data_IF_329970363559
#
_entry.id   IF_329970363559
#
_cell.length_a   1.000
_cell.length_b   1.000
_cell.length_c   1.000
_cell.angle_alpha   90.00
_cell.angle_beta   90.00
_cell.angle_gamma   90.00
#
_symmetry.space_group_name_H-M   'P 1'
#
loop_
_entity.id
_entity.type
_entity.pdbx_description
1 polymer ?
#
# COMPACT_ATOMS: atom_id res chain seq x y z
N UNK A 1 -47.93 15.20 -27.46
CA UNK A 1 -46.29 14.32 -26.96
C UNK A 1 -44.95 15.33 -26.80
N UNK A 2 -45.39 16.54 -25.60
CA UNK A 2 -45.01 16.97 -24.71
C UNK A 2 -44.13 16.79 -23.09
N UNK A 3 -44.48 15.46 -23.00
CA UNK A 3 -43.51 14.86 -21.90
C UNK A 3 -42.59 14.39 -21.36
N UNK A 4 -41.57 14.18 -22.55
CA UNK A 4 -40.33 14.32 -22.89
C UNK A 4 -38.75 14.98 -21.84
N UNK A 5 -39.47 16.50 -22.12
CA UNK A 5 -38.57 16.90 -22.28
C UNK A 5 -38.65 17.70 -20.36
N UNK A 6 -38.95 17.47 -19.50
CA UNK A 6 -38.74 17.90 -18.24
C UNK A 6 -37.63 16.89 -17.52
N UNK A 7 -37.41 15.28 -18.30
CA UNK A 7 -36.42 14.80 -17.47
C UNK A 7 -34.99 15.31 -17.76
N UNK A 8 -34.83 16.15 -18.54
CA UNK A 8 -33.70 16.43 -18.99
C UNK A 8 -33.18 17.46 -18.14
N UNK A 9 -34.20 18.45 -17.49
CA UNK A 9 -33.70 19.47 -16.82
C UNK A 9 -32.95 18.89 -15.32
N UNK A 10 -34.07 17.94 -14.80
CA UNK A 10 -33.27 17.28 -13.65
C UNK A 10 -31.86 16.74 -14.04
N UNK A 11 -31.92 16.12 -14.87
CA UNK A 11 -30.04 15.32 -14.76
C UNK A 11 -29.08 16.00 -14.96
N UNK A 12 -29.04 17.45 -15.58
CA UNK A 12 -28.59 18.37 -15.19
C UNK A 12 -27.69 19.23 -13.87
N UNK A 13 -29.14 19.18 -13.19
CA UNK A 13 -29.26 19.80 -11.78
C UNK A 13 -28.19 18.68 -10.85
N UNK A 14 -28.82 17.64 -10.88
CA UNK A 14 -28.11 15.95 -10.07
C UNK A 14 -26.73 16.31 -10.42
N UNK A 15 -25.87 16.44 -11.71
CA UNK A 15 -24.49 16.30 -12.18
C UNK A 15 -23.65 18.04 -11.41
N UNK A 16 -24.79 18.81 -11.40
CA UNK A 16 -23.71 19.88 -10.85
C UNK A 16 -23.62 20.03 -9.74
N UNK A 17 -24.86 19.13 -9.05
CA UNK A 17 -24.85 19.11 -7.24
C UNK A 17 -24.04 18.08 -6.69
N UNK A 18 -23.61 16.93 -7.88
CA UNK A 18 -22.52 15.87 -7.43
C UNK A 18 -21.32 16.95 -7.47
N UNK A 19 -20.97 17.24 -8.29
CA UNK A 19 -19.70 18.55 -8.46
C UNK A 19 -19.74 19.56 -7.35
N UNK A 20 -20.42 19.91 -7.05
CA UNK A 20 -20.36 20.56 -5.62
C UNK A 20 -20.20 19.65 -4.76
N UNK A 21 -20.89 19.20 -4.26
CA UNK A 21 -20.95 18.42 -3.28
C UNK A 21 -19.47 17.55 -2.71
N UNK A 22 -19.14 16.85 -4.29
CA UNK A 22 -17.66 15.83 -3.99
C UNK A 22 -16.58 16.24 -4.69
N UNK A 23 -16.89 17.90 -5.17
CA UNK A 23 -15.84 18.66 -5.45
C UNK A 23 -15.36 19.83 -4.64
N UNK A 24 -16.15 20.66 -5.02
CA UNK A 24 -16.42 22.01 -4.87
C UNK A 24 -16.26 22.10 -2.94
N UNK A 25 -17.26 21.45 -2.16
CA UNK A 25 -17.59 21.27 -0.62
C UNK A 25 -16.92 20.34 -0.13
N UNK A 26 -15.80 19.24 -0.83
CA UNK A 26 -15.10 18.35 -0.07
C UNK A 26 -14.27 18.56 0.73
N UNK A 27 -14.60 18.49 1.92
CA UNK A 27 -13.95 19.14 3.24
C UNK A 27 -12.76 18.32 3.42
N UNK A 28 -12.20 17.12 2.18
CA UNK A 28 -10.93 16.42 2.08
C UNK A 28 -10.46 16.36 0.94
N UNK A 29 -9.48 17.86 0.28
CA UNK A 29 -9.30 17.60 -1.19
C UNK A 29 -8.30 16.41 -1.24
N UNK A 30 -8.87 15.68 -2.47
CA UNK A 30 -8.38 14.08 -2.82
C UNK A 30 -7.10 14.04 -2.81
N UNK A 31 -6.14 15.66 -3.21
CA UNK A 31 -5.01 15.97 -3.36
C UNK A 31 -3.91 15.53 -2.07
N UNK A 32 -4.84 16.11 -1.04
CA UNK A 32 -3.93 16.39 0.14
C UNK A 32 -3.97 15.13 1.03
N UNK A 33 -4.77 14.25 0.70
CA UNK A 33 -4.79 12.28 1.15
C UNK A 33 -4.28 11.96 0.44
N UNK A 34 -4.23 12.00 -0.91
CA UNK A 34 -3.53 11.24 -2.21
C UNK A 34 -2.16 11.79 -1.32
N UNK A 35 -1.57 13.09 -1.11
CA UNK A 35 0.17 13.14 -1.23
C UNK A 35 0.38 12.41 0.36
N UNK A 36 -0.79 12.29 1.31
CA UNK A 36 -0.01 11.97 2.51
C UNK A 36 0.11 10.46 2.64
N UNK A 37 -1.20 9.54 1.80
CA UNK A 37 -1.02 8.65 1.07
C UNK A 37 0.39 8.06 0.52
N UNK A 38 1.10 9.10 -0.12
CA UNK A 38 1.97 8.89 -1.42
C UNK A 38 3.67 8.72 -0.08
N UNK A 39 3.70 10.27 0.94
CA UNK A 39 4.31 10.20 1.85
C UNK A 39 4.32 8.50 2.60
N UNK A 40 3.53 8.45 3.22
CA UNK A 40 3.22 7.36 4.33
C UNK A 40 3.74 5.80 3.44
N UNK A 41 3.21 5.87 2.25
CA UNK A 41 3.89 4.35 1.19
C UNK A 41 5.54 4.64 1.13
N UNK A 42 5.68 5.82 0.83
CA UNK A 42 7.06 5.62 1.08
C UNK A 42 8.29 5.28 2.14
N UNK A 43 7.33 6.17 3.61
CA UNK A 43 8.37 5.27 4.43
C UNK A 43 8.14 3.75 4.74
N UNK A 44 6.81 3.34 4.76
CA UNK A 44 7.04 2.07 4.53
C UNK A 44 7.59 1.05 3.45
N UNK A 45 8.05 1.70 2.44
CA UNK A 45 9.22 1.01 1.57
C UNK A 45 10.46 1.00 2.00
N UNK A 46 11.01 2.21 2.26
CA UNK A 46 12.31 2.05 3.22
C UNK A 46 12.13 0.94 4.24
N UNK A 47 11.53 1.17 4.98
CA UNK A 47 11.28 0.50 6.40
C UNK A 47 11.16 -1.32 5.63
N UNK A 48 10.76 -1.86 4.86
CA UNK A 48 10.75 -2.88 4.17
C UNK A 48 11.94 -3.21 3.74
N UNK A 49 12.84 -2.45 3.26
CA UNK A 49 13.98 -2.76 2.71
C UNK A 49 15.03 -2.76 3.62
N UNK A 50 14.87 -1.82 4.82
CA UNK A 50 15.52 -2.55 6.19
C UNK A 50 15.47 -3.75 6.52
N UNK A 51 14.18 -4.12 6.85
CA UNK A 51 13.56 -5.36 7.44
C UNK A 51 14.40 -6.88 6.11
N UNK A 52 14.14 -6.60 5.38
CA UNK A 52 14.89 -7.47 4.12
C UNK A 52 16.49 -7.68 3.92
N UNK A 53 17.11 -6.36 4.28
CA UNK A 53 18.29 -6.85 4.45
C UNK A 53 18.52 -7.44 5.63
N UNK A 54 17.98 -6.98 6.53
CA UNK A 54 18.60 -7.82 7.93
C UNK A 54 18.07 -9.13 7.55
N UNK A 55 17.09 -9.66 7.27
CA UNK A 55 16.33 -10.84 6.99
C UNK A 55 17.49 -11.85 6.16
N UNK A 56 18.27 -11.08 5.16
CA UNK A 56 19.45 -11.78 4.16
C UNK A 56 20.80 -12.20 5.23
N UNK A 57 20.64 -11.16 5.81
CA UNK A 57 22.27 -10.98 6.75
C UNK A 57 21.97 -12.45 7.71
N UNK A 58 20.86 -12.55 8.38
CA UNK A 58 20.42 -13.47 9.37
C UNK A 58 20.28 -14.60 8.52
N UNK A 59 19.82 -15.02 7.30
CA UNK A 59 19.49 -16.25 7.30
C UNK A 59 21.26 -16.54 6.01
N UNK A 60 21.89 -15.44 5.68
CA UNK A 60 23.28 -15.94 5.37
C UNK A 60 24.32 -16.25 6.56
N UNK A 61 24.06 -15.72 7.92
CA UNK A 61 25.20 -16.14 9.26
C UNK A 61 24.00 -17.79 8.92
N UNK A 62 22.95 -17.86 9.21
CA UNK A 62 22.12 -19.20 9.86
C UNK A 62 22.60 -20.41 8.71
N UNK A 63 22.57 -20.07 7.70
CA UNK A 63 23.38 -20.84 6.09
C UNK A 63 24.65 -21.33 6.91
N UNK A 64 25.58 -20.44 7.03
CA UNK A 64 26.84 -20.79 7.52
C UNK A 64 26.79 -21.52 8.98
N UNK A 65 26.11 -21.97 9.83
CA UNK A 65 26.29 -22.43 10.64
C UNK A 65 25.57 -23.72 10.69
N UNK A 66 24.17 -23.38 10.09
CA UNK A 66 23.54 -25.07 9.90
C UNK A 66 24.70 -26.14 8.21
N UNK A 67 25.72 -25.13 7.97
CA UNK A 67 26.85 -26.53 7.44
C UNK A 67 27.36 -26.79 8.47
N UNK A 68 27.88 -26.20 9.12
CA UNK A 68 29.00 -26.24 10.27
C UNK A 68 28.08 -27.55 11.54
N UNK A 69 27.11 -27.42 11.54
CA UNK A 69 26.49 -28.18 12.63
C UNK A 69 26.02 -29.47 12.23
N UNK A 70 26.12 -30.04 10.75
CA UNK A 70 25.68 -30.95 10.14
C UNK A 70 27.47 -31.53 10.53
N UNK A 71 28.61 -31.25 10.91
CA UNK A 71 29.74 -32.07 10.83
C UNK A 71 30.53 -32.59 12.39
N UNK A 72 29.65 -32.15 13.48
CA UNK A 72 29.62 -32.58 14.92
C UNK A 72 29.24 -33.85 15.13
N UNK A 73 28.46 -34.80 14.70
CA UNK A 73 28.02 -35.95 15.09
C UNK A 73 28.99 -37.06 14.47
N UNK A 74 30.27 -36.99 13.78
CA UNK A 74 30.96 -38.50 13.84
C UNK A 74 32.36 -38.93 13.99
N UNK A 75 32.54 -38.22 15.66
CA UNK A 75 33.58 -39.34 15.91
C UNK A 75 33.26 -39.83 17.46
N UNK A 76 32.81 -40.64 17.92
CA UNK A 76 33.16 -41.62 18.77
C UNK A 76 32.28 -43.19 19.01
N UNK A 77 33.13 -43.66 18.85
CA UNK A 77 33.21 -44.99 18.75
C UNK A 77 34.27 -45.54 19.09
N UNK A 78 34.80 -46.10 19.94
CA UNK A 78 36.16 -46.45 20.35
C UNK A 78 35.94 -46.82 22.00
#
# INVERSE_FOLDING_TARGET
>A
MSSQLSCSRGLRGHQKLMSMAFSDMNPFPMRVLSVRRALHVEALRAELSELQRMQREYAAESAGHAHSDLDTDNEDDA
#
